data_IF_233199894125
#
_entry.id   IF_233199894125
#
_cell.length_a   1.000
_cell.length_b   1.000
_cell.length_c   1.000
_cell.angle_alpha   90.00
_cell.angle_beta   90.00
_cell.angle_gamma   90.00
#
_symmetry.space_group_name_H-M   'P 1'
#
loop_
_entity.id
_entity.type
_entity.pdbx_description
1 polymer ?
#
# COMPACT_ATOMS: atom_id res chain seq x y z
N UNK A 1 -32.19 68.80 2.39
CA UNK A 1 -31.44 67.06 1.60
C UNK A 1 -30.31 66.73 2.88
N UNK A 2 -30.41 65.81 3.33
CA UNK A 2 -29.22 64.92 4.07
C UNK A 2 -28.37 64.18 3.58
N UNK A 3 -26.97 64.29 2.73
CA UNK A 3 -26.49 63.04 2.36
C UNK A 3 -26.20 62.21 3.11
N UNK A 4 -26.36 60.81 2.04
CA UNK A 4 -26.34 60.11 2.50
C UNK A 4 -25.33 59.11 2.48
N UNK A 5 -24.10 59.34 3.48
CA UNK A 5 -22.66 58.61 3.19
C UNK A 5 -22.52 57.23 3.96
N UNK A 6 -22.75 56.55 2.21
CA UNK A 6 -22.45 54.96 2.51
C UNK A 6 -20.54 54.91 3.28
N UNK A 7 -20.64 54.63 4.24
CA UNK A 7 -19.93 54.18 4.80
C UNK A 7 -18.93 52.44 3.92
N UNK A 8 -17.54 52.89 2.84
CA UNK A 8 -17.05 52.01 2.50
C UNK A 8 -16.73 50.92 3.32
N UNK A 9 -17.26 49.72 3.29
CA UNK A 9 -16.77 48.31 4.09
C UNK A 9 -15.40 47.95 3.48
N UNK A 10 -14.51 48.40 4.71
CA UNK A 10 -13.15 48.17 4.67
C UNK A 10 -12.75 46.49 4.75
N UNK A 11 -12.78 45.53 3.53
CA UNK A 11 -12.44 44.25 3.50
C UNK A 11 -10.57 43.75 3.48
N UNK A 12 -10.13 44.81 4.73
CA UNK A 12 -8.77 44.46 4.19
C UNK A 12 -8.33 43.49 5.56
N UNK A 13 -9.23 42.77 6.09
CA UNK A 13 -9.15 41.83 7.03
C UNK A 13 -9.45 40.54 6.70
N UNK A 14 -10.57 41.03 5.51
CA UNK A 14 -11.02 39.49 5.00
C UNK A 14 -9.66 39.12 4.24
N UNK A 15 -9.05 40.49 3.51
CA UNK A 15 -7.71 39.81 2.64
C UNK A 15 -6.58 39.50 3.06
N UNK A 16 -6.19 39.64 4.24
CA UNK A 16 -5.50 39.36 5.10
C UNK A 16 -5.69 38.20 5.54
N UNK A 17 -6.54 37.78 6.10
CA UNK A 17 -7.06 36.60 6.40
C UNK A 17 -6.65 35.45 5.17
N UNK A 18 -7.22 35.62 4.16
CA UNK A 18 -7.34 34.92 3.02
C UNK A 18 -5.60 34.66 2.67
N UNK A 19 -5.30 35.58 2.72
CA UNK A 19 -3.74 35.46 2.21
C UNK A 19 -3.03 34.95 3.28
N UNK A 20 -3.16 34.71 4.45
CA UNK A 20 -2.34 33.75 5.40
C UNK A 20 -2.98 32.46 5.41
N UNK A 21 -4.32 32.33 5.23
CA UNK A 21 -4.61 30.81 4.57
C UNK A 21 -4.19 30.33 3.60
N UNK A 22 -4.43 31.08 2.40
CA UNK A 22 -3.47 30.75 0.96
C UNK A 22 -1.94 29.95 1.37
N UNK A 23 -1.22 30.93 2.04
CA UNK A 23 0.26 30.93 2.79
C UNK A 23 0.19 29.62 3.47
N UNK A 24 -0.49 29.11 4.52
CA UNK A 24 -0.61 27.91 5.28
C UNK A 24 -0.69 27.26 3.97
N UNK A 25 -1.82 27.17 3.68
CA UNK A 25 -2.45 25.84 2.56
C UNK A 25 -1.28 25.32 1.62
N UNK A 26 -0.31 26.41 1.05
CA UNK A 26 0.76 25.91 0.15
C UNK A 26 1.66 25.55 0.76
N UNK A 27 2.17 25.87 1.97
CA UNK A 27 2.91 25.50 3.28
C UNK A 27 2.96 23.96 3.55
N UNK A 28 1.54 23.86 3.52
CA UNK A 28 1.55 22.37 4.21
C UNK A 28 1.28 21.07 2.88
N UNK A 29 0.70 21.92 1.55
CA UNK A 29 1.13 21.28 0.30
C UNK A 29 2.48 21.12 0.32
N UNK A 30 3.38 21.90 0.21
CA UNK A 30 4.65 21.83 0.04
C UNK A 30 5.08 20.79 0.62
N UNK A 31 4.65 20.63 2.15
CA UNK A 31 5.67 19.66 3.22
C UNK A 31 4.72 18.01 2.79
N UNK A 32 3.58 18.21 2.22
CA UNK A 32 3.20 16.63 1.83
C UNK A 32 4.21 16.31 0.38
N UNK A 33 4.31 17.00 -0.24
CA UNK A 33 4.84 16.81 -1.59
C UNK A 33 6.06 16.07 -1.23
N UNK A 34 7.05 17.47 -0.46
CA UNK A 34 8.51 16.63 -0.13
C UNK A 34 8.15 15.38 0.92
N UNK A 35 7.15 15.01 1.47
CA UNK A 35 7.05 13.36 2.06
C UNK A 35 6.62 12.97 1.18
N UNK A 36 5.87 12.51 0.69
CA UNK A 36 5.60 11.50 -0.34
C UNK A 36 6.55 11.33 -1.83
N UNK A 37 7.61 12.43 -2.11
CA UNK A 37 8.49 12.18 -3.08
C UNK A 37 10.45 11.41 -2.38
N UNK A 38 10.22 11.32 -0.46
CA UNK A 38 11.15 11.58 0.04
C UNK A 38 11.04 9.73 0.38
N UNK A 39 11.06 8.83 -0.54
CA UNK A 39 11.11 7.30 -0.24
C UNK A 39 12.50 6.62 -0.87
N UNK A 40 11.80 5.29 -0.33
CA UNK A 40 12.91 4.62 -0.94
C UNK A 40 12.74 3.76 -2.26
N UNK A 41 13.96 4.17 -3.15
CA UNK A 41 13.81 3.66 -4.81
C UNK A 41 13.96 2.02 -5.07
N UNK A 42 13.01 1.09 -5.34
CA UNK A 42 13.62 -0.14 -6.50
C UNK A 42 15.07 0.24 -6.89
N UNK A 43 15.99 -1.04 -6.57
CA UNK A 43 17.23 -0.77 -7.22
C UNK A 43 17.22 -1.10 -8.37
N UNK A 44 18.66 -1.48 -9.42
CA UNK A 44 18.85 -2.02 -10.81
C UNK A 44 18.21 -3.62 -10.56
N UNK A 45 18.59 -4.02 -9.35
CA UNK A 45 18.07 -5.70 -9.35
C UNK A 45 16.32 -6.00 -9.23
N UNK A 46 15.97 -5.33 -8.10
CA UNK A 46 14.38 -4.82 -8.15
C UNK A 46 13.89 -4.73 -9.91
N UNK A 47 14.69 -3.43 -10.44
CA UNK A 47 14.36 -3.43 -11.81
C UNK A 47 13.82 -5.06 -12.70
N UNK A 48 14.99 -5.13 -12.88
CA UNK A 48 15.40 -6.56 -13.46
C UNK A 48 14.79 -7.52 -13.38
N UNK A 49 13.98 -7.33 -12.10
CA UNK A 49 12.94 -8.66 -11.98
C UNK A 49 11.62 -8.41 -11.93
N UNK A 50 11.14 -7.29 -12.54
CA UNK A 50 10.32 -6.72 -13.35
C UNK A 50 9.94 -7.21 -14.97
N UNK A 51 10.82 -7.91 -15.60
CA UNK A 51 11.15 -8.73 -16.78
C UNK A 51 10.50 -10.36 -16.68
N UNK A 52 10.08 -10.86 -17.86
CA UNK A 52 9.80 -12.02 -17.61
C UNK A 52 10.17 -12.78 -18.01
N UNK A 53 10.29 -14.36 -17.58
CA UNK A 53 11.02 -15.19 -17.60
C UNK A 53 10.55 -16.71 -18.45
N UNK A 54 11.49 -17.57 -18.45
CA UNK A 54 11.10 -18.62 -18.88
C UNK A 54 9.81 -19.39 -17.68
N UNK A 55 9.56 -18.90 -16.52
CA UNK A 55 9.18 -19.59 -15.35
C UNK A 55 7.98 -18.45 -15.43
N UNK A 56 7.75 -17.55 -15.55
CA UNK A 56 7.20 -16.51 -14.91
C UNK A 56 7.20 -14.94 -16.21
N UNK A 57 5.40 -15.29 -16.53
CA UNK A 57 4.89 -13.94 -16.94
C UNK A 57 4.78 -12.64 -16.34
N UNK A 58 4.94 -11.71 -16.06
CA UNK A 58 5.29 -10.21 -15.63
C UNK A 58 4.08 -9.39 -16.31
N UNK A 59 3.06 -8.79 -15.96
CA UNK A 59 2.24 -8.24 -16.79
C UNK A 59 1.87 -7.08 -15.36
N UNK A 60 2.06 -5.50 -15.85
CA UNK A 60 1.30 -4.29 -15.58
C UNK A 60 0.20 -4.09 -15.72
N UNK A 61 -0.74 -3.95 -15.07
CA UNK A 61 -2.20 -3.48 -15.18
C UNK A 61 -2.24 -1.82 -15.27
N UNK A 62 -3.80 -1.25 -15.36
CA UNK A 62 -4.06 -0.12 -15.77
C UNK A 62 -3.77 0.69 -14.76
N UNK A 63 -4.04 0.00 -13.52
CA UNK A 63 -3.16 0.93 -11.95
C UNK A 63 -1.93 0.76 -11.53
N UNK A 64 -1.24 0.21 -12.41
CA UNK A 64 0.43 0.06 -12.31
C UNK A 64 0.51 -0.57 -11.38
N UNK A 65 -0.40 -1.90 -10.93
CA UNK A 65 0.23 -3.07 -10.26
C UNK A 65 0.86 -4.20 -11.12
N UNK A 66 1.54 -5.13 -10.30
CA UNK A 66 2.15 -5.92 -11.32
C UNK A 66 2.24 -7.50 -10.60
N UNK A 67 1.59 -8.43 -12.07
CA UNK A 67 1.54 -9.72 -11.39
C UNK A 67 2.24 -10.13 -12.06
N UNK A 68 2.92 -11.16 -11.06
CA UNK A 68 4.03 -12.36 -11.55
C UNK A 68 2.51 -13.79 -11.72
N UNK A 69 3.23 -14.16 -13.20
CA UNK A 69 1.94 -15.61 -13.01
C UNK A 69 3.48 -16.69 -13.35
N UNK A 70 3.30 -17.70 -12.79
CA UNK A 70 3.90 -18.96 -13.09
C UNK A 70 2.99 -20.02 -13.67
N UNK A 71 3.91 -20.79 -14.20
CA UNK A 71 3.41 -21.85 -15.19
C UNK A 71 2.72 -22.74 -14.97
N UNK A 72 2.49 -22.85 -13.37
CA UNK A 72 1.93 -23.80 -12.74
C UNK A 72 1.35 -23.15 -11.52
N UNK A 73 -0.02 -22.57 -11.13
CA UNK A 73 -0.56 -22.12 -10.80
C UNK A 73 -1.06 -22.83 -9.32
N UNK A 74 0.16 -22.70 -7.47
CA UNK A 74 -0.62 -23.36 -6.44
C UNK A 74 -1.06 -22.51 -5.43
N UNK A 75 -0.82 -21.38 -5.27
CA UNK A 75 -1.85 -20.53 -4.56
C UNK A 75 -1.89 -18.98 -5.11
N UNK A 76 -2.47 -18.04 -4.96
CA UNK A 76 -2.31 -17.12 -4.96
C UNK A 76 -1.77 -15.63 -3.79
N UNK A 77 -1.04 -14.64 -3.70
CA UNK A 77 -1.27 -13.68 -3.17
C UNK A 77 -1.39 -12.25 -3.52
N UNK A 78 -1.98 -11.45 -2.94
CA UNK A 78 -1.90 -10.15 -3.15
C UNK A 78 -1.13 -9.23 -1.83
N UNK A 79 -0.15 -8.46 -2.33
CA UNK A 79 0.79 -7.77 -1.64
C UNK A 79 0.80 -6.19 -1.66
N UNK A 80 0.39 -5.83 -0.50
CA UNK A 80 0.62 -4.50 -0.07
C UNK A 80 2.06 -3.87 0.54
N UNK A 81 2.38 -3.03 -0.42
CA UNK A 81 4.18 -2.70 -0.04
C UNK A 81 4.45 -1.77 1.00
N UNK A 82 5.22 -1.87 1.33
CA UNK A 82 5.37 -1.10 2.67
C UNK A 82 5.53 0.83 2.76
N UNK A 83 5.12 1.78 3.10
CA UNK A 83 5.13 2.52 3.54
C UNK A 83 6.25 3.75 2.86
N UNK A 84 6.44 4.83 2.36
CA UNK A 84 8.02 5.13 1.56
C UNK A 84 8.63 4.41 0.93
N UNK A 85 8.33 3.15 0.32
CA UNK A 85 9.12 2.24 -0.62
C UNK A 85 8.15 1.93 -1.33
N UNK A 86 9.27 2.48 -3.24
CA UNK A 86 8.67 1.76 -4.29
C UNK A 86 7.91 0.74 -3.94
N UNK A 87 6.93 0.49 -4.60
CA UNK A 87 6.33 -1.14 -4.96
C UNK A 87 7.45 -1.92 -5.38
N UNK A 88 8.06 -1.70 -6.54
CA UNK A 88 8.49 -2.55 -6.97
C UNK A 88 9.82 -2.69 -6.68
N UNK A 89 10.65 -2.14 -5.59
CA UNK A 89 11.29 -2.99 -4.59
C UNK A 89 11.08 -4.44 -4.15
N UNK A 90 9.67 -4.55 -4.58
CA UNK A 90 9.56 -5.80 -3.96
C UNK A 90 9.74 -6.67 -5.27
N UNK A 91 9.85 -6.78 -6.17
CA UNK A 91 9.46 -7.12 -7.53
C UNK A 91 10.33 -8.47 -7.24
N UNK A 92 12.09 -8.93 -6.63
CA UNK A 92 12.41 -9.62 -6.43
C UNK A 92 12.32 -11.20 -5.72
N UNK A 93 11.53 -10.45 -4.68
CA UNK A 93 10.68 -11.49 -3.67
C UNK A 93 9.05 -12.09 -4.64
N UNK A 94 8.63 -11.29 -4.80
CA UNK A 94 7.21 -11.24 -5.93
C UNK A 94 7.73 -12.82 -7.09
N UNK A 95 8.28 -12.49 -7.91
CA UNK A 95 9.19 -13.30 -8.98
C UNK A 95 9.69 -14.50 -8.45
N UNK A 96 10.24 -14.65 -6.70
CA UNK A 96 11.26 -15.90 -6.62
C UNK A 96 9.87 -16.82 -6.02
N UNK A 97 8.74 -15.74 -5.71
CA UNK A 97 7.60 -17.24 -5.22
C UNK A 97 6.93 -17.08 -6.37
N UNK A 98 6.62 -16.45 -6.87
CA UNK A 98 6.33 -17.04 -8.96
C UNK A 98 6.88 -18.31 -9.64
N UNK A 99 8.19 -18.34 -9.35
CA UNK A 99 9.07 -19.14 -9.77
C UNK A 99 8.59 -20.69 -8.80
N UNK A 100 8.30 -20.33 -7.58
CA UNK A 100 7.80 -21.45 -6.76
C UNK A 100 6.59 -21.51 -6.80
N UNK A 101 5.09 -20.96 -7.68
CA UNK A 101 3.91 -21.64 -8.16
C UNK A 101 2.95 -20.31 -7.32
N UNK A 102 3.45 -19.42 -6.62
CA UNK A 102 2.55 -18.24 -6.11
C UNK A 102 2.26 -17.44 -7.30
N UNK A 103 1.33 -17.17 -7.72
CA UNK A 103 0.76 -16.16 -8.69
C UNK A 103 0.75 -14.75 -7.18
N UNK A 104 1.69 -13.99 -7.68
CA UNK A 104 1.80 -12.64 -7.17
C UNK A 104 1.37 -11.62 -7.47
N UNK A 105 0.81 -10.99 -6.77
CA UNK A 105 0.27 -10.06 -7.47
C UNK A 105 0.71 -8.45 -6.74
N UNK A 106 1.66 -7.67 -7.05
CA UNK A 106 1.86 -6.81 -5.91
C UNK A 106 1.06 -5.31 -6.46
N UNK A 107 0.54 -4.46 -5.62
CA UNK A 107 0.01 -3.45 -5.62
C UNK A 107 1.01 -2.53 -5.97
N UNK A 108 0.60 -1.68 -6.27
CA UNK A 108 0.72 0.07 -6.66
C UNK A 108 -0.01 0.73 -5.42
N UNK A 109 0.73 1.44 -5.06
CA UNK A 109 0.39 2.90 -3.85
C UNK A 109 0.16 3.85 -4.06
N UNK A 110 -1.00 4.80 -4.04
CA UNK A 110 -0.73 6.20 -3.84
C UNK A 110 0.12 6.73 -3.00
N UNK A 111 1.02 8.01 -3.76
CA UNK A 111 2.12 8.20 -2.64
C UNK A 111 2.90 7.82 -2.11
N UNK A 112 3.27 5.86 -2.44
CA UNK A 112 3.81 5.07 -1.63
C UNK A 112 3.30 4.74 -0.28
N UNK A 113 2.16 5.04 0.13
CA UNK A 113 1.65 4.77 1.13
C UNK A 113 0.04 4.08 1.26
N UNK A 114 -0.09 2.67 1.14
CA UNK A 114 -1.02 1.55 1.77
C UNK A 114 -2.54 1.84 2.35
N UNK A 115 -2.16 2.80 3.38
CA UNK A 115 -3.16 3.64 4.04
C UNK A 115 -4.06 4.83 3.03
N UNK A 116 -3.63 5.13 1.87
CA UNK A 116 -4.43 6.36 1.23
C UNK A 116 -5.05 4.91 -0.14
N UNK A 117 -4.61 3.69 -0.13
CA UNK A 117 -5.79 2.62 -1.13
C UNK A 117 -5.84 1.46 0.27
N UNK A 118 -6.56 1.53 0.86
CA UNK A 118 -6.51 0.15 1.72
C UNK A 118 -7.44 -0.65 1.29
N UNK A 119 -8.21 -0.35 0.35
CA UNK A 119 -9.38 -1.52 -0.45
C UNK A 119 -8.83 -1.61 -2.29
N UNK A 120 -6.93 -1.58 -2.62
CA UNK A 120 -6.56 -1.63 -3.66
C UNK A 120 -6.60 -3.15 -4.04
N UNK A 121 -6.70 -4.42 -2.76
CA UNK A 121 -7.11 -5.75 -3.34
C UNK A 121 -8.21 -5.71 -3.71
N UNK A 122 -9.26 -4.96 -3.53
CA UNK A 122 -10.54 -5.36 -4.58
C UNK A 122 -10.51 -5.52 -5.89
N UNK A 123 -11.22 -7.06 -6.30
CA UNK A 123 -11.73 -7.65 -7.24
C UNK A 123 -10.35 -7.82 -7.86
N UNK A 124 -9.00 -8.31 -7.78
CA UNK A 124 -7.91 -9.00 -8.09
C UNK A 124 -8.18 -10.57 -8.24
N UNK A 125 -8.57 -11.05 -6.60
CA UNK A 125 -8.79 -12.68 -6.52
C UNK A 125 -9.60 -12.75 -7.48
N UNK A 126 -10.59 -12.44 -7.84
CA UNK A 126 -11.65 -12.65 -8.43
C UNK A 126 -11.58 -12.77 -10.21
N UNK A 127 -10.76 -12.05 -11.01
CA UNK A 127 -9.47 -12.09 -12.05
C UNK A 127 -8.75 -13.27 -12.38
N UNK A 128 -8.59 -14.43 -11.34
CA UNK A 128 -7.99 -15.65 -12.06
C UNK A 128 -8.49 -16.82 -10.63
N UNK A 129 -9.83 -17.08 -11.52
CA UNK A 129 -10.99 -18.19 -11.44
C UNK A 129 -10.13 -19.45 -10.86
N UNK A 130 -8.79 -19.59 -11.70
CA UNK A 130 -8.33 -20.66 -11.40
C UNK A 130 -7.14 -21.20 -10.32
N UNK A 131 -7.36 -20.00 -9.66
CA UNK A 131 -6.81 -20.17 -8.26
C UNK A 131 -8.06 -19.67 -6.82
N UNK A 132 -7.57 -21.08 -6.19
CA UNK A 132 -8.64 -21.53 -5.35
C UNK A 132 -8.10 -20.89 -4.03
N UNK A 133 -6.68 -20.91 -3.61
CA UNK A 133 -6.34 -20.97 -2.41
C UNK A 133 -5.61 -19.26 -2.29
N UNK A 134 -6.04 -18.49 -1.81
CA UNK A 134 -5.55 -17.01 -1.62
C UNK A 134 -5.49 -16.48 -0.37
N UNK A 135 -4.17 -15.57 -0.67
CA UNK A 135 -3.17 -15.56 0.49
C UNK A 135 -3.53 -13.64 0.16
N UNK A 136 -3.03 -13.21 1.76
CA UNK A 136 -2.99 -12.02 1.43
C UNK A 136 -1.81 -11.54 2.27
N UNK A 137 -1.13 -10.07 1.99
CA UNK A 137 0.26 -9.71 2.61
C UNK A 137 0.75 -8.65 2.76
N UNK A 138 2.12 -8.25 3.49
CA UNK A 138 2.81 -6.78 3.13
C UNK A 138 3.89 -6.89 4.27
N UNK A 139 4.40 -5.82 4.01
CA UNK A 139 5.45 -5.23 4.78
C UNK A 139 5.25 -3.71 5.23
N UNK A 140 5.70 -4.20 6.71
CA UNK A 140 5.37 -2.44 7.54
C UNK A 140 3.79 -2.43 7.54
N UNK A 141 3.61 -0.87 6.90
CA UNK A 141 2.84 -0.52 6.45
C UNK A 141 1.38 -1.05 5.99
N UNK A 142 2.21 -1.56 5.04
CA UNK A 142 1.63 -2.31 4.07
C UNK A 142 0.95 -3.78 4.78
N UNK A 143 1.57 -4.38 5.75
CA UNK A 143 0.71 -5.74 6.73
C UNK A 143 -0.34 -4.88 7.19
N UNK A 144 -0.52 -3.86 7.87
CA UNK A 144 -1.66 -3.46 8.45
C UNK A 144 -2.69 -3.14 7.82
N UNK A 145 -2.57 -2.51 7.06
CA UNK A 145 -3.54 -2.62 5.49
C UNK A 145 -3.63 -3.81 4.95
N UNK A 146 -3.00 -4.70 4.56
CA UNK A 146 -2.79 -6.11 4.16
C UNK A 146 -4.10 -6.93 5.63
N UNK A 147 -3.62 -6.93 6.93
CA UNK A 147 -4.27 -7.34 7.61
C UNK A 147 -5.89 -6.94 7.91
N UNK A 148 -5.87 -5.40 7.87
CA UNK A 148 -7.30 -4.84 8.19
C UNK A 148 -8.44 -5.06 7.15
N UNK A 149 -7.19 -5.44 5.67
CA UNK A 149 -8.47 -5.64 4.73
C UNK A 149 -9.27 -7.53 5.03
N UNK A 150 -7.88 -8.30 5.03
CA UNK A 150 -8.46 -9.68 5.07
C UNK A 150 -9.61 -9.71 6.58
N UNK A 151 -9.20 -8.73 7.08
CA UNK A 151 -10.21 -8.99 8.27
C UNK A 151 -11.93 -8.84 7.80
N UNK A 152 -12.16 -8.12 7.26
CA UNK A 152 -13.60 -7.65 6.49
C UNK A 152 -13.47 -8.39 5.39
N UNK A 153 -13.06 -9.27 4.90
CA UNK A 153 -12.66 -9.92 3.76
C UNK A 153 -12.48 -11.79 3.99
N UNK A 154 -12.84 -11.73 5.27
CA UNK A 154 -12.00 -13.03 5.85
C UNK A 154 -12.10 -14.39 4.96
N UNK A 155 -13.46 -14.70 3.98
CA UNK A 155 -13.63 -15.68 3.69
C UNK A 155 -13.33 -16.22 2.25
N UNK A 156 -12.67 -15.18 1.91
CA UNK A 156 -11.89 -14.68 1.11
C UNK A 156 -10.43 -14.95 1.09
N UNK A 157 -9.74 -15.27 1.97
CA UNK A 157 -8.05 -15.89 1.64
C UNK A 157 -8.12 -16.74 2.95
N UNK A 158 -7.13 -17.64 3.44
CA UNK A 158 -6.61 -18.71 3.97
C UNK A 158 -5.73 -17.94 4.55
N UNK A 159 -5.07 -17.30 4.37
CA UNK A 159 -4.20 -16.20 5.85
C UNK A 159 -3.49 -14.94 5.12
N UNK A 160 -3.11 -14.28 6.21
CA UNK A 160 -2.21 -13.21 6.49
C UNK A 160 -0.78 -13.67 6.52
N UNK A 161 -0.26 -12.59 6.05
CA UNK A 161 1.65 -12.65 5.48
C UNK A 161 2.19 -11.24 5.92
N UNK A 162 2.57 -11.14 7.31
CA UNK A 162 3.30 -9.92 7.84
C UNK A 162 4.65 -9.65 7.92
N UNK A 163 5.65 -8.91 7.15
CA UNK A 163 6.58 -8.46 7.29
C UNK A 163 6.67 -7.94 8.03
N UNK A 164 7.87 -7.59 8.52
CA UNK A 164 8.31 -6.66 9.78
C UNK A 164 7.24 -5.89 10.41
N UNK A 165 5.82 -6.72 10.31
CA UNK A 165 4.20 -6.08 10.50
C UNK A 165 3.23 -6.63 11.54
N UNK A 166 2.55 -5.48 12.01
CA UNK A 166 1.49 -6.79 12.69
C UNK A 166 0.09 -5.77 12.29
N UNK A 167 -0.91 -6.31 13.07
CA UNK A 167 -2.11 -6.51 12.95
C UNK A 167 -2.74 -5.84 13.86
N UNK A 168 -3.89 -4.49 13.57
CA UNK A 168 -4.75 -3.97 13.86
C UNK A 168 -6.03 -4.42 14.19
N UNK A 169 -5.91 -5.10 13.19
CA UNK A 169 -7.63 -6.06 13.49
C UNK A 169 -7.77 -7.24 14.02
N UNK A 170 -8.52 -7.43 14.89
CA UNK A 170 -8.91 -8.94 15.99
C UNK A 170 -8.91 -10.05 14.41
N UNK A 171 -7.74 -10.75 14.41
CA UNK A 171 -7.64 -12.13 13.32
C UNK A 171 -7.91 -13.23 14.14
N UNK A 172 -8.14 -13.70 15.40
CA UNK A 172 -8.47 -14.82 16.28
C UNK A 172 -9.49 -15.23 15.76
N UNK A 173 -10.57 -15.03 15.37
CA UNK A 173 -12.04 -16.09 15.23
C UNK A 173 -11.91 -15.85 13.45
N UNK A 174 -11.45 -15.76 12.77
CA UNK A 174 -11.62 -15.33 11.11
C UNK A 174 -11.39 -16.64 10.52
N UNK A 175 -10.77 -17.55 11.24
CA UNK A 175 -9.86 -18.90 10.21
C UNK A 175 -8.92 -18.37 9.25
N UNK A 176 -8.33 -17.88 9.75
CA UNK A 176 -6.99 -16.92 9.21
C UNK A 176 -5.84 -17.38 9.47
N UNK A 177 -5.17 -18.14 8.77
CA UNK A 177 -3.79 -18.17 8.81
C UNK A 177 -2.75 -16.90 8.80
N UNK A 178 -2.31 -16.92 10.23
CA UNK A 178 -1.39 -15.90 9.68
C UNK A 178 0.53 -16.35 10.32
N UNK A 179 0.64 -16.06 9.24
CA UNK A 179 2.64 -15.92 9.13
C UNK A 179 3.22 -14.15 9.28
N UNK A 180 4.00 -14.40 10.06
CA UNK A 180 4.66 -13.63 10.75
C UNK A 180 6.18 -13.76 11.01
N UNK A 181 6.79 -12.87 9.88
CA UNK A 181 8.25 -12.89 9.43
C UNK A 181 9.05 -11.10 9.94
N UNK A 182 9.93 -11.30 10.77
CA UNK A 182 10.57 -9.60 11.38
C UNK A 182 11.99 -10.38 11.85
N UNK A 183 12.51 -9.45 11.88
CA UNK A 183 14.04 -9.47 12.09
C UNK A 183 14.32 -8.90 13.65
N UNK A 184 15.75 -10.09 14.21
CA UNK A 184 15.52 -9.90 15.39
C UNK A 184 16.00 -8.90 16.54
N UNK A 185 16.88 -7.86 15.38
CA UNK A 185 17.55 -6.41 15.63
C UNK A 185 16.57 -5.24 14.73
N UNK A 186 15.00 -5.49 14.56
CA UNK A 186 14.24 -4.93 14.00
C UNK A 186 13.96 -3.51 15.36
N UNK A 187 14.60 -2.58 14.73
CA UNK A 187 14.62 -1.22 15.99
C UNK A 187 13.42 -0.54 15.73
N UNK A 188 12.35 -0.57 15.25
CA UNK A 188 11.15 0.29 14.24
C UNK A 188 10.09 -0.93 15.43
N UNK A 189 9.89 -2.04 14.80
CA UNK A 189 8.72 -2.66 14.88
C UNK A 189 8.52 -2.77 16.71
N UNK A 190 7.56 -2.84 17.07
CA UNK A 190 7.93 -3.00 18.72
C UNK A 190 6.76 -4.81 18.88
N UNK A 191 7.28 -4.98 19.55
CA UNK A 191 7.37 -6.63 19.62
C UNK A 191 6.45 -7.34 20.96
N UNK A 192 6.16 -6.09 21.70
CA UNK A 192 5.17 -5.68 22.37
C UNK A 192 3.65 -5.84 21.99
N UNK A 193 3.36 -6.18 20.49
CA UNK A 193 2.08 -6.02 19.89
C UNK A 193 1.95 -7.30 19.12
N UNK A 194 2.83 -8.27 19.26
CA UNK A 194 3.08 -9.72 18.64
C UNK A 194 2.35 -10.92 19.44
N UNK A 195 1.53 -10.20 20.72
CA UNK A 195 1.22 -10.96 21.51
C UNK A 195 -0.37 -11.08 21.49
#
# INVERSE_FOLDING_TARGET
MKANTYKKKSYKKLWVTLAIIAVLSLTAINFILVYINDYYKANEKALAALESSDGVEVVVDENHSVTFIPKHITAGLIFYPGGKVEYTAYAPLMHELADNGILCILLHMPGNLAVLDADAADGYAGQYSNVTDWYIGGHSLGGVMAASYAAKHADAFGGVILLASYSTADLSDLGLAVLSVYGSEDGVLKLDKYV
#
